data_IF_211098223397
#
_entry.id   IF_211098223397
#
_cell.length_a   1.000
_cell.length_b   1.000
_cell.length_c   1.000
_cell.angle_alpha   90.00
_cell.angle_beta   90.00
_cell.angle_gamma   90.00
#
_symmetry.space_group_name_H-M   'P 1'
#
loop_
_entity.id
_entity.type
_entity.pdbx_description
1 polymer ?
#
# COMPACT_ATOMS: atom_id res chain seq x y z
N UNK A 1 -11.98 -5.76 32.08
CA UNK A 1 -12.52 -7.01 31.33
C UNK A 1 -11.60 -6.86 30.28
N UNK A 2 -10.60 -8.04 30.23
CA UNK A 2 -9.59 -8.45 29.02
C UNK A 2 -10.05 -9.54 28.12
N UNK A 3 -9.75 -9.99 26.83
CA UNK A 3 -9.99 -10.71 26.13
C UNK A 3 -9.07 -11.74 26.76
N UNK A 4 -9.19 -13.33 26.07
CA UNK A 4 -8.78 -14.71 25.95
C UNK A 4 -7.04 -14.41 25.84
N UNK A 5 -7.31 -13.86 25.01
CA UNK A 5 -5.66 -13.56 24.93
C UNK A 5 -4.46 -11.83 25.42
N UNK A 6 -5.41 -11.14 26.48
CA UNK A 6 -4.73 -10.24 27.52
C UNK A 6 -3.98 -9.48 26.86
N UNK A 7 -4.42 -8.92 25.30
CA UNK A 7 -4.22 -7.42 25.07
C UNK A 7 -5.27 -6.76 24.80
N UNK A 8 -4.91 -5.44 26.15
CA UNK A 8 -6.22 -4.65 25.97
C UNK A 8 -6.24 -4.04 24.26
N UNK A 9 -7.42 -3.92 24.35
CA UNK A 9 -7.76 -3.48 22.81
C UNK A 9 -7.22 -1.73 23.16
N UNK A 10 -6.56 -1.60 21.88
CA UNK A 10 -5.99 -0.14 21.72
C UNK A 10 -7.03 0.33 22.29
N UNK A 11 -6.82 1.62 23.50
CA UNK A 11 -7.76 2.51 23.65
C UNK A 11 -8.14 3.60 22.54
N UNK A 12 -9.71 3.38 22.20
CA UNK A 12 -10.09 4.44 21.31
C UNK A 12 -9.47 6.12 21.51
N UNK A 13 -9.16 6.91 20.70
CA UNK A 13 -8.12 8.29 20.85
C UNK A 13 -9.47 9.09 20.81
N UNK A 14 -10.56 9.05 20.68
CA UNK A 14 -12.05 9.96 21.35
C UNK A 14 -13.29 9.20 22.06
N UNK A 15 -13.46 10.41 22.92
CA UNK A 15 -15.07 10.02 23.29
C UNK A 15 -15.97 9.73 22.84
N UNK A 16 -17.15 9.19 23.64
CA UNK A 16 -18.76 9.14 23.03
C UNK A 16 -19.30 10.30 22.59
N UNK A 17 -18.80 11.40 23.64
CA UNK A 17 -19.02 12.80 23.38
C UNK A 17 -18.52 13.27 22.07
N UNK A 18 -17.16 13.35 21.52
CA UNK A 18 -16.29 13.72 20.58
C UNK A 18 -16.79 13.47 19.73
N UNK A 19 -17.05 12.02 19.27
CA UNK A 19 -17.69 11.21 18.26
C UNK A 19 -19.66 12.22 17.96
N UNK A 20 -20.39 12.52 18.67
CA UNK A 20 -21.36 13.33 18.62
C UNK A 20 -21.11 14.29 18.20
N UNK A 21 -20.27 15.37 18.78
CA UNK A 21 -19.56 16.71 18.66
C UNK A 21 -19.49 16.21 17.12
N UNK A 22 -18.34 15.78 16.38
CA UNK A 22 -17.62 15.37 15.35
C UNK A 22 -18.82 14.95 14.35
N UNK A 23 -19.70 14.31 14.45
CA UNK A 23 -20.93 13.54 13.82
C UNK A 23 -21.83 14.95 13.31
N UNK A 24 -22.11 16.14 14.51
CA UNK A 24 -23.12 16.50 14.19
C UNK A 24 -22.73 18.03 13.11
N UNK A 25 -21.06 18.02 13.69
CA UNK A 25 -20.77 19.30 12.58
C UNK A 25 -19.82 19.33 11.38
N UNK A 26 -20.20 17.84 10.56
CA UNK A 26 -19.49 17.27 9.39
C UNK A 26 -21.11 16.87 8.40
N UNK A 27 -19.76 16.92 7.09
CA UNK A 27 -21.35 16.74 6.34
C UNK A 27 -20.44 14.98 5.83
N UNK A 28 -19.50 14.60 5.86
CA UNK A 28 -18.55 13.55 5.47
C UNK A 28 -18.20 12.71 6.70
N UNK A 29 -17.82 11.38 6.14
CA UNK A 29 -17.15 10.84 7.27
C UNK A 29 -15.55 10.89 6.93
N UNK A 30 -14.99 11.68 6.34
CA UNK A 30 -13.69 12.03 6.05
C UNK A 30 -13.55 13.57 7.15
N UNK A 31 -14.44 14.41 7.35
CA UNK A 31 -14.63 15.43 7.83
C UNK A 31 -14.54 15.00 9.24
N UNK A 32 -15.40 13.90 10.22
CA UNK A 32 -15.53 13.34 10.97
C UNK A 32 -14.42 12.55 11.72
N UNK A 33 -13.26 11.83 11.01
CA UNK A 33 -12.00 11.65 11.14
C UNK A 33 -11.11 12.74 11.56
N UNK A 34 -10.97 13.78 10.39
CA UNK A 34 -10.42 15.31 10.90
C UNK A 34 -10.75 15.54 11.95
N UNK A 35 -11.96 15.66 12.49
CA UNK A 35 -12.62 16.73 13.67
C UNK A 35 -12.45 15.51 14.79
N UNK A 36 -11.70 14.32 14.54
CA UNK A 36 -11.68 13.33 15.97
C UNK A 36 -10.30 13.57 15.89
N UNK A 37 -9.33 14.17 15.40
CA UNK A 37 -7.62 14.36 14.76
C UNK A 37 -7.23 12.95 14.42
N UNK A 38 -8.24 11.86 13.53
CA UNK A 38 -7.50 10.69 13.32
C UNK A 38 -7.58 10.80 11.98
N UNK A 39 -6.71 10.01 11.74
CA UNK A 39 -5.88 9.85 9.77
C UNK A 39 -7.11 9.52 9.26
N UNK A 40 -7.90 9.87 7.86
CA UNK A 40 -9.23 9.62 7.74
C UNK A 40 -8.46 8.18 6.99
N UNK A 41 -9.28 7.23 7.11
CA UNK A 41 -9.37 5.68 6.76
C UNK A 41 -10.25 4.77 7.27
N UNK A 42 -10.92 3.62 6.72
CA UNK A 42 -10.88 2.35 7.63
C UNK A 42 -12.26 3.03 8.50
N UNK A 43 -13.26 3.20 7.65
CA UNK A 43 -14.25 3.99 8.61
C UNK A 43 -15.47 2.76 9.68
N UNK A 44 -14.79 1.72 9.65
CA UNK A 44 -16.07 0.63 9.85
C UNK A 44 -16.08 0.86 11.47
N UNK A 45 -14.89 1.19 12.23
CA UNK A 45 -15.01 1.17 13.79
C UNK A 45 -15.67 2.33 13.82
N UNK A 46 -15.63 3.77 13.10
CA UNK A 46 -16.36 4.78 13.50
C UNK A 46 -17.95 4.66 13.11
N UNK A 47 -18.50 4.27 11.99
CA UNK A 47 -19.83 3.60 11.86
C UNK A 47 -20.22 2.83 12.79
N UNK A 48 -19.45 1.64 13.70
CA UNK A 48 -19.83 1.08 14.33
C UNK A 48 -20.13 1.58 15.89
N UNK A 49 -19.50 2.74 16.25
CA UNK A 49 -19.76 3.48 16.82
C UNK A 49 -20.92 4.30 16.97
N UNK A 50 -21.51 4.90 15.44
CA UNK A 50 -22.19 5.93 15.22
C UNK A 50 -23.47 5.08 15.60
N UNK A 51 -23.36 3.59 15.20
CA UNK A 51 -25.12 2.77 15.16
C UNK A 51 -25.01 2.45 16.36
N UNK A 52 -24.09 1.70 17.56
CA UNK A 52 -24.00 2.17 18.84
C UNK A 52 -25.01 2.91 19.52
N UNK A 53 -24.16 3.98 19.21
CA UNK A 53 -24.76 5.83 19.48
C UNK A 53 -26.09 5.94 19.41
N UNK A 54 -26.57 5.11 18.51
CA UNK A 54 -27.80 5.65 17.65
C UNK A 54 -27.69 7.33 16.99
N UNK A 55 -26.73 7.49 16.88
CA UNK A 55 -26.48 9.01 16.19
C UNK A 55 -27.40 9.31 15.06
N UNK A 56 -27.60 10.19 14.81
CA UNK A 56 -28.39 11.03 13.34
C UNK A 56 -27.17 10.86 12.33
N UNK A 57 -27.32 10.47 11.01
CA UNK A 57 -26.13 10.20 10.29
C UNK A 57 -27.23 10.96 8.65
N UNK A 58 -28.55 10.82 8.76
CA UNK A 58 -29.25 11.77 7.48
C UNK A 58 -28.39 12.42 6.60
N UNK A 59 -27.27 13.50 7.46
CA UNK A 59 -26.89 14.70 6.59
C UNK A 59 -25.26 14.27 6.35
N UNK A 60 -25.07 13.31 6.50
CA UNK A 60 -23.72 12.61 6.61
C UNK A 60 -24.11 12.06 4.94
N UNK A 61 -23.18 12.27 4.28
CA UNK A 61 -22.70 11.90 3.37
C UNK A 61 -21.96 10.44 3.28
N UNK A 62 -23.04 9.33 3.39
CA UNK A 62 -22.30 8.01 3.73
C UNK A 62 -22.12 7.15 2.62
N UNK A 63 -22.17 7.90 1.22
CA UNK A 63 -21.94 7.07 0.26
C UNK A 63 -20.59 7.19 -0.42
N UNK A 64 -20.65 5.37 -0.72
CA UNK A 64 -19.49 4.68 -0.93
C UNK A 64 -19.20 5.32 -2.16
N UNK A 65 -18.32 6.31 -2.29
CA UNK A 65 -17.46 6.52 -3.30
C UNK A 65 -17.47 5.80 -4.76
N UNK A 66 -17.43 4.13 -4.43
CA UNK A 66 -17.16 3.35 -4.97
C UNK A 66 -18.61 2.38 -5.27
N UNK A 67 -19.23 2.61 -6.44
CA UNK A 67 -20.49 1.51 -6.39
C UNK A 67 -20.26 -0.14 -5.73
N UNK A 68 -21.23 -0.72 -5.62
CA UNK A 68 -21.25 -1.64 -5.65
C UNK A 68 -20.57 -2.88 -6.22
N UNK A 69 -20.26 -3.69 -6.12
CA UNK A 69 -20.07 -4.83 -7.42
C UNK A 69 -21.46 -5.61 -7.53
N UNK A 70 -21.43 -4.75 -9.03
CA UNK A 70 -23.47 -5.72 -9.63
C UNK A 70 -24.28 -4.59 -9.70
N UNK A 71 -24.11 -3.24 -9.31
CA UNK A 71 -24.61 -2.10 -9.56
C UNK A 71 -24.44 -1.75 -11.00
N UNK A 72 -24.41 -2.50 -11.87
CA UNK A 72 -25.03 -2.42 -13.63
C UNK A 72 -25.34 -3.52 -14.32
N UNK A 73 -25.72 -3.39 -15.33
CA UNK A 73 -26.36 -4.60 -15.93
C UNK A 73 -24.93 -4.99 -17.28
N UNK A 74 -25.55 -6.24 -17.73
CA UNK A 74 -24.32 -6.39 -18.91
C UNK A 74 -24.60 -5.89 -20.37
N UNK A 75 -25.46 -5.11 -20.25
CA UNK A 75 -25.99 -3.98 -21.24
C UNK A 75 -25.16 -3.10 -21.57
N UNK A 76 -25.03 -2.09 -19.78
CA UNK A 76 -24.17 -1.79 -19.48
C UNK A 76 -22.65 -1.73 -19.63
N UNK A 77 -22.11 -2.99 -19.69
CA UNK A 77 -21.14 -3.40 -19.63
C UNK A 77 -20.65 -3.77 -21.28
N UNK A 78 -21.90 -4.19 -21.87
CA UNK A 78 -21.50 -4.07 -23.24
C UNK A 78 -21.34 -2.69 -24.22
N UNK A 79 -22.19 -1.38 -23.87
CA UNK A 79 -22.46 -0.28 -24.07
C UNK A 79 -20.84 0.37 -23.42
N UNK A 80 -20.43 0.09 -22.70
CA UNK A 80 -18.78 0.69 -21.90
C UNK A 80 -17.87 0.04 -22.69
N UNK A 81 -17.81 -1.21 -22.85
CA UNK A 81 -16.79 -1.62 -23.67
C UNK A 81 -16.21 -1.38 -25.06
N UNK A 82 -17.53 -1.11 -25.67
CA UNK A 82 -17.73 -0.63 -27.01
C UNK A 82 -16.98 0.62 -27.13
N UNK A 83 -17.12 1.28 -26.61
CA UNK A 83 -16.68 3.06 -26.66
C UNK A 83 -15.12 3.37 -26.22
N UNK A 84 -14.73 2.64 -25.35
CA UNK A 84 -13.21 2.71 -24.50
C UNK A 84 -12.33 1.72 -24.86
N UNK A 85 -11.01 1.93 -24.90
CA UNK A 85 -10.04 1.24 -25.54
C UNK A 85 -8.93 0.85 -23.83
N UNK A 86 -9.51 1.21 -23.15
CA UNK A 86 -8.76 0.53 -21.93
C UNK A 86 -9.91 -0.38 -20.95
N UNK A 87 -9.28 -1.46 -20.08
CA UNK A 87 -10.12 -2.11 -18.76
C UNK A 87 -9.88 -0.91 -17.91
N UNK A 88 -9.04 0.00 -17.70
CA UNK A 88 -9.22 1.25 -16.45
C UNK A 88 -10.03 2.23 -16.80
N UNK A 89 -10.45 2.77 -18.24
CA UNK A 89 -11.47 3.07 -18.53
C UNK A 89 -13.11 2.56 -18.28
N UNK A 90 -12.97 1.45 -18.67
CA UNK A 90 -14.14 0.68 -18.45
C UNK A 90 -14.35 0.83 -16.74
N UNK A 91 -13.67 0.46 -16.07
CA UNK A 91 -13.76 0.73 -14.60
C UNK A 91 -13.99 1.99 -14.16
N UNK A 92 -13.33 3.11 -14.46
CA UNK A 92 -13.70 4.37 -14.42
C UNK A 92 -15.14 4.44 -14.75
N UNK A 93 -15.81 4.69 -15.98
CA UNK A 93 -17.14 4.91 -16.91
C UNK A 93 -18.02 3.94 -16.19
N UNK A 94 -17.53 2.34 -15.45
CA UNK A 94 -18.47 2.10 -14.20
C UNK A 94 -19.04 2.21 -13.02
N UNK A 95 -18.00 3.22 -12.46
CA UNK A 95 -17.92 4.17 -11.51
C UNK A 95 -17.08 3.42 -10.29
N UNK A 96 -16.41 2.52 -10.95
CA UNK A 96 -15.05 1.92 -10.11
C UNK A 96 -13.56 2.91 -10.13
N UNK A 97 -12.95 2.34 -8.80
CA UNK A 97 -11.65 2.93 -8.97
C UNK A 97 -10.83 1.68 -9.30
N UNK A 98 -9.94 2.16 -10.24
CA UNK A 98 -8.80 0.97 -10.99
C UNK A 98 -8.33 0.57 -10.09
N UNK A 99 -7.85 -1.25 -9.97
CA UNK A 99 -7.35 -1.74 -8.71
C UNK A 99 -7.41 -3.31 -9.40
N UNK A 100 -6.02 -3.74 -9.08
CA UNK A 100 -5.80 -5.29 -9.44
C UNK A 100 -6.98 -6.36 -9.16
N UNK A 101 -7.89 -6.48 -7.99
CA UNK A 101 -9.11 -6.96 -7.82
C UNK A 101 -10.04 -7.01 -9.01
N UNK A 102 -10.57 -5.49 -9.51
CA UNK A 102 -11.16 -5.06 -10.02
C UNK A 102 -11.26 -5.44 -11.22
N UNK A 103 -9.67 -5.44 -11.70
CA UNK A 103 -9.12 -5.36 -13.05
C UNK A 103 -9.60 -7.05 -13.06
N UNK A 104 -9.32 -8.13 -12.45
CA UNK A 104 -9.75 -9.32 -12.55
C UNK A 104 -10.92 -9.62 -12.67
N UNK A 105 -11.78 -9.25 -11.53
CA UNK A 105 -12.93 -9.44 -11.54
C UNK A 105 -13.96 -8.66 -13.48
N UNK A 106 -13.41 -7.39 -13.96
CA UNK A 106 -14.68 -7.04 -15.13
C UNK A 106 -13.89 -7.77 -16.34
N UNK A 107 -12.56 -8.35 -16.03
CA UNK A 107 -11.67 -9.10 -17.03
C UNK A 107 -12.64 -10.63 -17.13
N UNK A 108 -12.95 -10.96 -16.11
CA UNK A 108 -13.76 -12.39 -15.97
C UNK A 108 -15.16 -12.20 -16.71
N UNK A 109 -16.27 -11.16 -16.52
CA UNK A 109 -17.42 -10.83 -16.71
C UNK A 109 -17.15 -10.39 -18.58
N UNK A 110 -16.07 -9.64 -18.80
CA UNK A 110 -15.83 -9.44 -20.43
C UNK A 110 -16.09 -10.74 -20.73
N UNK A 111 -14.81 -11.68 -20.50
CA UNK A 111 -14.49 -12.73 -21.32
C UNK A 111 -16.00 -13.88 -21.00
N UNK A 112 -17.13 -14.08 -19.81
CA UNK A 112 -17.86 -14.44 -19.71
C UNK A 112 -19.42 -14.36 -20.56
N UNK A 113 -19.21 -12.88 -21.22
CA UNK A 113 -20.18 -12.49 -22.09
C UNK A 113 -19.59 -12.66 -23.41
N UNK A 114 -18.36 -13.12 -23.72
CA UNK A 114 -17.46 -12.87 -24.69
C UNK A 114 -17.67 -11.74 -25.93
N UNK A 115 -17.27 -10.63 -24.86
CA UNK A 115 -17.42 -9.68 -26.11
C UNK A 115 -15.90 -9.14 -26.10
N UNK A 116 -15.54 -8.46 -27.78
CA UNK A 116 -14.44 -8.24 -28.06
C UNK A 116 -13.97 -7.17 -27.76
N UNK A 117 -12.40 -7.63 -27.26
CA UNK A 117 -11.52 -6.62 -26.87
C UNK A 117 -10.44 -6.07 -27.81
N UNK A 118 -10.66 -6.59 -29.14
CA UNK A 118 -9.05 -6.32 -29.82
C UNK A 118 -8.82 -5.35 -29.71
N UNK A 119 -9.52 -4.16 -29.61
CA UNK A 119 -9.75 -2.78 -30.09
C UNK A 119 -8.65 -1.85 -28.65
N UNK A 120 -9.13 -2.60 -27.38
CA UNK A 120 -8.44 -2.20 -26.66
C UNK A 120 -6.81 -1.90 -26.57
N UNK A 121 -6.22 -0.62 -26.51
CA UNK A 121 -4.98 -0.50 -26.77
C UNK A 121 -3.80 -0.77 -25.81
N UNK A 122 -4.30 -1.30 -24.28
CA UNK A 122 -2.87 -2.33 -23.79
C UNK A 122 -1.74 -1.10 -23.75
N UNK A 123 -0.77 -2.28 -23.34
CA UNK A 123 0.45 -2.32 -23.69
C UNK A 123 0.77 -2.12 -25.42
N UNK A 124 0.06 -2.18 -26.23
CA UNK A 124 0.51 -1.67 -27.65
C UNK A 124 0.56 -0.70 -28.13
N UNK A 125 0.32 0.24 -26.77
CA UNK A 125 0.21 1.94 -26.93
C UNK A 125 1.78 2.00 -26.24
N UNK A 126 2.35 1.39 -26.11
CA UNK A 126 3.75 1.98 -25.53
C UNK A 126 4.81 0.73 -26.41
N UNK A 127 4.38 -0.09 -27.36
CA UNK A 127 4.79 -0.85 -27.88
C UNK A 127 5.02 0.48 -29.63
N UNK A 128 6.98 0.42 -29.03
CA UNK A 128 7.82 1.14 -30.49
C UNK A 128 7.60 2.44 -29.42
N UNK A 129 7.87 2.83 -28.12
CA UNK A 129 8.25 4.26 -27.62
C UNK A 129 9.54 3.54 -26.66
N UNK A 130 10.66 4.21 -27.62
CA UNK A 130 11.93 4.19 -26.76
C UNK A 130 11.79 4.75 -25.44
N UNK A 131 12.36 4.21 -24.58
CA UNK A 131 12.24 4.99 -23.11
C UNK A 131 13.53 5.79 -23.06
N UNK A 132 14.10 7.00 -22.81
CA UNK A 132 15.37 7.78 -23.12
C UNK A 132 16.44 6.58 -21.74
N UNK A 133 17.03 6.73 -22.64
CA UNK A 133 18.53 5.97 -21.73
C UNK A 133 18.81 6.86 -20.68
N UNK A 134 18.50 6.28 -19.27
CA UNK A 134 19.12 6.86 -17.89
C UNK A 134 19.98 5.99 -17.19
N UNK A 135 21.04 7.03 -17.74
CA UNK A 135 22.29 6.25 -16.89
C UNK A 135 22.07 5.40 -15.50
N UNK A 136 22.97 4.53 -15.16
CA UNK A 136 22.65 4.34 -13.71
C UNK A 136 23.35 4.86 -13.04
N UNK A 137 22.47 5.94 -11.61
CA UNK A 137 23.38 5.83 -10.82
C UNK A 137 24.92 5.50 -10.45
N UNK A 138 25.54 6.28 -10.24
CA UNK A 138 27.34 6.01 -9.26
C UNK A 138 26.71 5.16 -8.14
N UNK A 139 27.89 4.69 -7.32
CA UNK A 139 27.42 4.08 -6.18
C UNK A 139 27.94 5.14 -5.12
N UNK A 140 28.61 6.34 -5.58
CA UNK A 140 29.00 7.74 -4.77
C UNK A 140 27.00 8.34 -4.55
N UNK A 141 26.60 8.83 -5.80
CA UNK A 141 25.37 8.91 -5.80
C UNK A 141 24.06 8.59 -5.46
N UNK A 142 24.71 6.99 -5.08
CA UNK A 142 23.44 6.20 -4.13
C UNK A 142 23.97 6.04 -2.60
N UNK A 143 25.04 6.11 -2.02
CA UNK A 143 25.14 5.93 -0.76
C UNK A 143 25.57 7.23 -0.24
N UNK A 144 24.34 8.10 -0.48
CA UNK A 144 24.02 9.65 0.32
C UNK A 144 22.98 9.57 1.32
N UNK A 145 22.84 10.64 2.13
CA UNK A 145 21.36 10.91 2.84
C UNK A 145 20.32 11.14 1.70
N UNK A 146 19.14 11.02 2.65
CA UNK A 146 18.10 11.59 1.54
C UNK A 146 17.93 11.05 0.16
N UNK A 147 18.33 9.32 0.06
CA UNK A 147 18.52 8.73 -1.34
C UNK A 147 17.28 8.23 -1.23
N UNK A 148 16.37 8.08 -2.54
CA UNK A 148 15.19 7.08 -2.70
C UNK A 148 15.69 6.25 -3.79
N UNK A 149 16.47 5.26 -3.74
CA UNK A 149 16.80 4.34 -4.02
C UNK A 149 16.71 3.54 -3.27
N UNK A 150 15.70 2.14 -3.60
CA UNK A 150 15.53 0.59 -2.92
C UNK A 150 16.65 0.53 -1.61
N UNK A 151 16.20 -0.12 -0.88
CA UNK A 151 17.20 -1.09 -0.05
C UNK A 151 17.58 -2.26 -0.92
N UNK A 152 16.57 -3.10 -1.88
CA UNK A 152 16.79 -3.95 -2.30
C UNK A 152 17.76 -3.68 -3.63
N UNK A 153 18.00 -2.62 -3.79
CA UNK A 153 18.91 -1.78 -5.06
C UNK A 153 20.12 -1.52 -4.34
N UNK A 154 20.28 -1.14 -3.22
CA UNK A 154 21.66 -0.47 -2.46
C UNK A 154 21.95 -2.10 -2.02
N UNK A 155 21.66 -3.03 -1.56
CA UNK A 155 22.01 -3.76 -0.95
C UNK A 155 22.70 -4.61 -2.24
N UNK A 156 21.70 -4.86 -3.15
CA UNK A 156 22.59 -5.60 -4.35
C UNK A 156 23.68 -4.64 -5.07
N UNK A 157 23.92 -3.35 -4.89
CA UNK A 157 25.76 -2.84 -5.79
C UNK A 157 26.30 -2.83 -4.54
N UNK A 158 25.98 -2.71 -3.03
CA UNK A 158 27.08 -3.35 -2.35
C UNK A 158 27.71 -4.18 -2.63
N UNK A 159 26.98 -5.24 -2.67
CA UNK A 159 27.54 -6.84 -2.76
C UNK A 159 28.18 -7.00 -4.35
N UNK A 160 27.62 -6.34 -5.58
CA UNK A 160 28.43 -6.39 -6.13
C UNK A 160 29.30 -5.97 -6.61
N UNK A 161 29.60 -4.33 -5.80
CA UNK A 161 30.98 -3.98 -5.76
C UNK A 161 32.59 -4.33 -4.73
N UNK A 162 31.62 -5.26 -3.73
CA UNK A 162 32.19 -5.44 -3.50
C UNK A 162 32.44 -4.79 -1.60
N UNK A 163 31.68 -3.60 -2.02
CA UNK A 163 31.88 -2.87 -0.87
C UNK A 163 31.09 -3.77 0.54
N UNK A 164 30.09 -4.64 0.77
CA UNK A 164 29.91 -5.32 1.62
C UNK A 164 29.63 -6.68 1.15
N UNK A 165 29.80 -7.65 2.38
CA UNK A 165 29.96 -9.20 1.47
C UNK A 165 28.25 -9.56 1.46
N UNK A 166 28.08 -11.05 0.65
CA UNK A 166 26.95 -11.74 0.58
C UNK A 166 26.43 -12.59 2.18
N UNK A 167 27.00 -12.12 3.06
CA UNK A 167 26.73 -12.79 4.23
C UNK A 167 26.14 -11.93 5.14
N UNK A 168 25.59 -12.63 6.73
CA UNK A 168 24.97 -11.65 7.43
C UNK A 168 26.08 -11.41 8.29
N UNK A 169 26.32 -9.53 8.08
CA UNK A 169 27.30 -9.32 9.31
C UNK A 169 26.85 -9.75 11.14
N UNK A 170 26.04 -10.12 11.31
CA UNK A 170 25.71 -10.69 12.41
C UNK A 170 26.08 -11.90 12.92
N UNK A 171 25.53 -12.81 12.30
CA UNK A 171 25.14 -14.46 12.49
C UNK A 171 26.37 -14.87 11.57
N UNK A 172 26.86 -14.43 10.17
CA UNK A 172 27.80 -14.69 9.51
C UNK A 172 27.48 -15.88 8.24
N UNK A 173 26.02 -16.15 8.57
CA UNK A 173 25.21 -17.33 7.49
C UNK A 173 25.29 -16.30 6.05
N UNK A 174 25.65 -17.28 4.83
CA UNK A 174 25.46 -16.52 3.74
C UNK A 174 24.78 -17.54 2.86
N UNK A 175 24.18 -18.81 3.83
CA UNK A 175 23.16 -20.26 3.17
C UNK A 175 22.67 -20.41 4.36
N UNK A 176 21.23 -21.17 3.79
CA UNK A 176 20.22 -21.73 4.79
C UNK A 176 19.68 -22.98 4.10
N UNK A 177 19.99 -24.00 4.82
CA UNK A 177 19.53 -25.60 4.23
C UNK A 177 19.91 -25.90 2.48
N UNK A 178 21.35 -25.31 2.13
CA UNK A 178 22.04 -25.38 1.03
C UNK A 178 21.48 -24.57 -0.11
N UNK A 179 20.77 -23.15 0.54
CA UNK A 179 20.27 -22.70 -0.93
C UNK A 179 21.04 -20.97 -0.40
N UNK A 180 21.28 -20.18 -1.25
CA UNK A 180 21.42 -18.83 -0.53
C UNK A 180 20.05 -18.15 0.14
N UNK A 181 21.21 -17.71 1.36
CA UNK A 181 20.17 -17.13 2.28
C UNK A 181 19.73 -15.56 1.93
N UNK A 182 18.49 -15.46 1.57
CA UNK A 182 17.77 -13.93 1.22
C UNK A 182 18.05 -12.77 2.15
N UNK A 183 19.37 -12.37 2.54
CA UNK A 183 19.71 -11.66 3.05
C UNK A 183 18.89 -10.11 2.87
N UNK A 184 18.95 -9.12 4.21
CA UNK A 184 18.19 -7.84 3.76
C UNK A 184 18.96 -6.83 4.11
N UNK A 185 18.53 -5.55 3.55
CA UNK A 185 19.75 -4.32 4.08
C UNK A 185 18.91 -3.67 5.22
N UNK A 186 19.51 -3.42 6.12
CA UNK A 186 19.22 -2.56 7.60
C UNK A 186 19.55 -1.46 7.74
N UNK A 187 19.01 -0.03 7.78
CA UNK A 187 19.71 0.70 8.55
C UNK A 187 19.90 0.92 9.96
N UNK A 188 20.88 1.18 10.74
CA UNK A 188 21.75 0.79 11.85
C UNK A 188 20.57 1.92 12.61
N UNK A 189 20.47 3.48 12.37
CA UNK A 189 19.66 4.65 13.03
C UNK A 189 18.50 4.45 12.05
N UNK A 190 17.74 3.33 11.32
CA UNK A 190 16.42 2.95 11.40
C UNK A 190 15.76 4.50 10.13
N UNK A 191 16.27 5.21 9.54
CA UNK A 191 16.00 5.76 8.46
C UNK A 191 16.35 5.34 7.17
N UNK A 192 15.43 4.77 6.18
CA UNK A 192 15.24 4.35 4.70
C UNK A 192 15.90 4.93 3.82
N UNK A 193 15.97 6.46 4.35
CA UNK A 193 16.77 7.23 3.11
C UNK A 193 18.11 7.60 3.62
N UNK A 194 18.72 7.13 4.82
CA UNK A 194 20.20 7.35 4.77
C UNK A 194 21.14 6.00 4.16
N UNK A 195 21.36 6.22 3.25
CA UNK A 195 22.72 5.16 2.65
C UNK A 195 24.22 5.28 2.88
N UNK A 196 23.87 6.36 3.31
CA UNK A 196 25.81 6.26 3.67
C UNK A 196 26.11 5.25 4.46
N UNK A 197 27.68 4.49 3.82
CA UNK A 197 27.80 3.22 3.82
C UNK A 197 28.13 2.75 5.48
N UNK A 198 28.82 3.52 6.55
CA UNK A 198 28.85 3.55 7.85
C UNK A 198 27.45 3.11 8.26
N UNK A 199 25.72 3.51 8.04
CA UNK A 199 24.45 3.06 8.55
C UNK A 199 23.98 2.40 8.25
N UNK A 200 24.94 1.48 6.99
CA UNK A 200 24.14 0.34 6.59
C UNK A 200 24.60 -1.32 6.71
N UNK A 201 23.90 -2.33 7.27
CA UNK A 201 24.15 -3.90 7.30
C UNK A 201 23.14 -4.82 6.89
N UNK A 202 23.83 -5.43 6.30
CA UNK A 202 23.62 -7.34 5.46
C UNK A 202 23.25 -7.98 6.33
N UNK A 203 21.94 -8.06 6.31
CA UNK A 203 21.47 -9.18 7.45
C UNK A 203 20.90 -10.01 7.07
N UNK A 204 20.55 -11.17 7.57
CA UNK A 204 19.53 -12.36 7.77
C UNK A 204 18.28 -11.86 8.11
N UNK A 205 17.04 -12.68 7.75
CA UNK A 205 15.47 -12.36 8.09
C UNK A 205 15.74 -11.97 9.94
N UNK A 206 16.08 -13.21 10.71
CA UNK A 206 16.49 -13.62 11.78
C UNK A 206 16.78 -12.71 12.66
N UNK A 207 17.87 -12.19 12.08
CA UNK A 207 19.14 -10.91 12.84
C UNK A 207 18.19 -9.95 12.75
N UNK A 208 17.47 -9.55 11.49
CA UNK A 208 17.03 -8.53 11.07
C UNK A 208 16.15 -8.04 12.02
N UNK A 209 14.96 -9.34 12.28
CA UNK A 209 14.11 -9.15 13.18
C UNK A 209 14.09 -8.78 14.72
N UNK A 210 15.65 -8.68 15.19
CA UNK A 210 16.05 -8.68 16.28
C UNK A 210 16.58 -7.16 16.36
N UNK A 211 16.55 -6.40 15.68
CA UNK A 211 17.46 -4.86 15.50
C UNK A 211 16.05 -4.21 16.18
N UNK A 212 16.76 -2.80 17.13
CA UNK A 212 15.79 -1.87 17.59
C UNK A 212 14.95 -1.42 16.92
N UNK A 213 15.09 -1.17 15.28
CA UNK A 213 14.38 -0.69 14.44
C UNK A 213 13.41 -1.49 13.52
N UNK A 214 13.94 -2.67 13.77
CA UNK A 214 12.67 -3.81 12.80
C UNK A 214 11.43 -3.23 13.19
N UNK A 215 10.81 -3.36 11.91
CA UNK A 215 9.10 -3.29 11.53
C UNK A 215 8.32 -1.67 12.59
N UNK A 216 9.35 -0.61 12.46
CA UNK A 216 9.41 0.79 13.15
C UNK A 216 8.96 0.58 14.58
N UNK A 217 9.63 -0.69 14.96
CA UNK A 217 9.44 -0.61 16.69
C UNK A 217 10.95 0.20 17.23
N UNK A 218 10.54 1.27 17.93
CA UNK A 218 11.25 2.27 18.52
C UNK A 218 10.35 3.95 18.06
N UNK A 219 9.49 3.34 17.03
CA UNK A 219 9.03 4.62 16.69
C UNK A 219 7.77 5.16 17.59
N UNK A 220 7.81 6.04 18.13
CA UNK A 220 6.68 6.79 19.47
C UNK A 220 6.17 7.12 18.21
N UNK A 221 4.82 6.50 18.15
CA UNK A 221 3.69 7.61 17.35
C UNK A 221 2.74 8.92 18.01
#
# INVERSE_FOLDING_TARGET
MFDENGVMPRARSWTDEQLREAVAASTTLRQVHLALGITPGGYRVLLAHIRRLGLDTSHLDLSPRTRRRGEWTDEDLVGVVARVSTYSDVLRELGYTPSGGMHRYIRARIAHLGLDTSHFTGRASMKGRKMPFRPRTTLEELLVERSTASSATVRRRLVRAGLKEARCELCGLSDWRGEQLPLQLDHVNGDHTDNRLENLRILCGNCHSQTETWCSRGRKR
#
